data_IF_821040693574
#
_entry.id   IF_821040693574
#
_cell.length_a   1.000
_cell.length_b   1.000
_cell.length_c   1.000
_cell.angle_alpha   90.00
_cell.angle_beta   90.00
_cell.angle_gamma   90.00
#
_symmetry.space_group_name_H-M   'P 1'
#
loop_
_entity.id
_entity.type
_entity.pdbx_description
1 polymer ?
#
# COMPACT_ATOMS: atom_id res chain seq x y z
N UNK A 1 -7.31 24.17 -22.35
CA UNK A 1 -8.45 24.24 -21.65
C UNK A 1 -7.66 23.54 -19.81
N UNK A 2 -7.82 24.67 -19.02
CA UNK A 2 -7.22 23.65 -17.66
C UNK A 2 -8.06 22.42 -17.51
N UNK A 3 -7.45 21.30 -17.15
CA UNK A 3 -7.68 20.06 -16.86
C UNK A 3 -7.68 20.31 -14.93
N UNK A 4 -9.67 20.21 -14.89
CA UNK A 4 -9.83 20.07 -13.61
C UNK A 4 -9.28 19.05 -12.81
N UNK A 5 -8.15 19.43 -11.77
CA UNK A 5 -7.20 18.64 -10.90
C UNK A 5 -7.89 17.11 -10.54
N UNK A 6 -9.63 17.53 -10.10
CA UNK A 6 -10.40 16.12 -9.87
C UNK A 6 -10.74 15.57 -10.58
N UNK A 7 -10.87 16.28 -12.16
CA UNK A 7 -10.82 14.53 -13.34
C UNK A 7 -9.61 13.84 -13.69
N UNK A 8 -8.78 14.58 -13.69
CA UNK A 8 -7.20 13.93 -13.81
C UNK A 8 -7.54 13.23 -12.82
N UNK A 9 -7.35 13.18 -11.78
CA UNK A 9 -7.02 12.24 -10.31
C UNK A 9 -8.41 11.03 -10.49
N UNK A 10 -9.84 10.96 -10.71
CA UNK A 10 -10.76 10.47 -11.27
C UNK A 10 -10.30 9.61 -12.19
N UNK A 11 -9.67 9.97 -13.05
CA UNK A 11 -9.46 9.19 -14.51
C UNK A 11 -8.18 8.12 -14.11
N UNK A 12 -7.04 8.58 -13.23
CA UNK A 12 -6.07 7.63 -12.44
C UNK A 12 -6.31 6.45 -11.71
N UNK A 13 -7.55 7.01 -10.78
CA UNK A 13 -7.96 6.48 -9.68
C UNK A 13 -9.23 5.54 -10.23
N UNK A 14 -9.55 5.39 -11.23
CA UNK A 14 -10.10 4.42 -12.16
C UNK A 14 -9.36 3.14 -12.93
N UNK A 15 -7.79 3.87 -13.64
CA UNK A 15 -7.19 2.69 -13.85
C UNK A 15 -6.53 2.19 -12.45
N UNK A 16 -6.40 2.83 -11.23
CA UNK A 16 -6.11 1.68 -10.09
C UNK A 16 -7.30 1.01 -9.49
N UNK A 17 -8.61 0.97 -10.24
CA UNK A 17 -9.66 0.63 -9.10
C UNK A 17 -8.97 -1.16 -9.59
N UNK A 18 -8.56 -1.86 -10.36
CA UNK A 18 -8.18 -2.82 -10.40
C UNK A 18 -7.38 -2.98 -9.24
N UNK A 19 -6.44 -2.65 -8.85
CA UNK A 19 -5.56 -2.75 -8.04
C UNK A 19 -6.21 -2.37 -6.29
N UNK A 20 -6.97 -1.27 -6.26
CA UNK A 20 -7.97 -1.51 -5.60
C UNK A 20 -9.08 -1.93 -4.67
N UNK A 21 -9.32 -2.61 -5.83
CA UNK A 21 -10.51 -4.33 -5.97
C UNK A 21 -9.87 -5.40 -5.52
N UNK A 22 -8.29 -5.61 -5.94
CA UNK A 22 -7.46 -6.43 -5.18
C UNK A 22 -6.94 -6.69 -4.04
N UNK A 23 -7.11 -4.96 -3.49
CA UNK A 23 -6.41 -5.14 -1.68
C UNK A 23 -8.18 -4.97 -1.50
N UNK A 24 -9.13 -4.60 -1.44
CA UNK A 24 -10.13 -5.21 -1.15
C UNK A 24 -10.49 -6.45 -1.07
N UNK A 25 -10.49 -7.24 -1.89
CA UNK A 25 -10.79 -8.66 -1.84
C UNK A 25 -9.68 -9.26 -0.71
N UNK A 26 -8.34 -9.32 -0.83
CA UNK A 26 -7.26 -9.43 0.04
C UNK A 26 -7.83 -8.97 1.99
N UNK A 27 -8.37 -7.97 1.79
CA UNK A 27 -9.19 -7.39 3.18
C UNK A 27 -10.38 -8.23 3.20
N UNK A 28 -11.07 -8.65 2.75
CA UNK A 28 -12.40 -9.58 2.87
C UNK A 28 -11.99 -11.02 3.03
N UNK A 29 -10.47 -11.59 2.77
CA UNK A 29 -10.19 -12.86 2.60
C UNK A 29 -9.76 -12.79 4.09
N UNK A 30 -9.27 -11.73 4.62
CA UNK A 30 -8.25 -11.63 5.75
C UNK A 30 -9.62 -11.77 6.79
N UNK A 31 -10.33 -10.85 6.66
CA UNK A 31 -11.78 -10.80 7.56
C UNK A 31 -12.53 -12.17 7.53
N UNK A 32 -12.61 -13.36 6.51
CA UNK A 32 -12.63 -14.15 6.33
C UNK A 32 -12.07 -15.24 7.00
N UNK A 33 -10.83 -15.22 7.23
CA UNK A 33 -9.60 -16.31 7.87
C UNK A 33 -9.33 -15.96 9.21
N UNK A 34 -9.26 -14.80 9.82
CA UNK A 34 -8.83 -14.14 11.02
C UNK A 34 -9.04 -12.94 11.20
N UNK A 35 -10.45 -12.66 11.96
CA UNK A 35 -10.39 -11.41 12.27
C UNK A 35 -10.33 -10.71 13.59
N UNK A 36 -8.96 -11.01 13.22
CA UNK A 36 -8.29 -9.68 14.60
C UNK A 36 -8.16 -8.91 14.18
N UNK A 37 -8.43 -7.65 14.71
CA UNK A 37 -8.29 -6.22 13.91
C UNK A 37 -6.85 -5.64 13.92
N UNK A 38 -6.02 -6.48 14.88
CA UNK A 38 -4.41 -6.27 14.75
C UNK A 38 -3.81 -6.04 13.50
N UNK A 39 -4.36 -7.82 12.19
CA UNK A 39 -3.57 -8.45 11.38
C UNK A 39 -4.07 -7.05 9.89
N UNK A 40 -5.19 -6.67 10.11
CA UNK A 40 -5.89 -5.72 8.91
C UNK A 40 -4.97 -4.31 9.27
N UNK A 41 -4.63 -3.87 10.35
CA UNK A 41 -4.13 -2.68 10.66
C UNK A 41 -2.68 -2.81 9.85
N UNK A 42 -1.89 -3.96 10.46
CA UNK A 42 -0.60 -4.30 9.88
C UNK A 42 -0.18 -4.09 8.65
N UNK A 43 -1.34 -4.95 7.93
CA UNK A 43 -1.26 -4.67 6.36
C UNK A 43 -1.42 -3.35 6.13
N UNK A 44 -2.51 -2.60 6.56
CA UNK A 44 -2.39 -1.11 6.11
C UNK A 44 -2.04 0.03 6.73
N UNK A 45 -1.14 -0.28 8.04
CA UNK A 45 0.27 0.72 8.12
C UNK A 45 1.33 0.15 7.41
N UNK A 46 1.56 -1.31 7.21
CA UNK A 46 2.68 -1.77 6.62
C UNK A 46 2.60 -1.43 5.05
N UNK A 47 1.64 -1.60 4.36
CA UNK A 47 1.33 -1.00 2.90
C UNK A 47 2.04 0.37 2.56
N UNK A 48 1.21 1.47 3.37
CA UNK A 48 0.75 3.02 3.85
C UNK A 48 2.29 3.10 4.23
N UNK A 49 3.29 2.87 5.19
CA UNK A 49 4.34 2.88 5.66
C UNK A 49 5.69 2.44 4.66
N UNK A 50 5.31 1.46 3.71
CA UNK A 50 6.08 1.04 2.85
C UNK A 50 5.79 2.18 1.72
N UNK A 51 4.57 2.44 1.16
CA UNK A 51 4.72 3.53 0.11
C UNK A 51 5.27 5.17 0.11
N UNK A 52 4.51 5.00 1.69
CA UNK A 52 5.09 6.92 1.68
C UNK A 52 6.52 6.82 2.12
N UNK A 53 6.90 5.97 2.89
CA UNK A 53 8.64 6.35 3.61
C UNK A 53 9.80 5.61 2.78
N UNK A 54 9.54 4.24 2.55
CA UNK A 54 10.48 3.16 2.37
C UNK A 54 10.71 3.43 0.85
N UNK A 55 10.14 3.32 0.38
CA UNK A 55 9.90 3.23 -1.35
C UNK A 55 10.97 4.40 -1.69
N UNK A 56 10.15 6.35 -1.20
CA UNK A 56 10.98 7.32 -1.67
C UNK A 56 12.33 7.13 -1.27
N UNK A 57 13.05 6.47 0.02
CA UNK A 57 14.21 6.21 0.56
C UNK A 57 14.62 5.26 -0.28
N UNK A 58 14.39 3.73 -0.66
CA UNK A 58 15.07 3.12 -1.32
C UNK A 58 15.17 3.29 -3.32
N UNK A 59 14.41 4.78 -3.39
CA UNK A 59 14.13 5.27 -4.87
C UNK A 59 15.59 6.49 -4.85
N UNK A 60 15.82 7.01 -3.88
CA UNK A 60 16.89 8.35 -3.47
C UNK A 60 18.27 7.22 -3.49
N UNK A 61 18.15 5.95 -2.50
CA UNK A 61 19.43 5.40 -2.50
C UNK A 61 20.36 4.45 -3.87
N UNK A 62 19.18 4.41 -4.72
CA UNK A 62 19.48 3.88 -6.07
C UNK A 62 20.04 4.72 -6.81
N UNK A 63 18.95 5.89 -6.86
CA UNK A 63 19.64 7.30 -7.57
C UNK A 63 20.79 8.12 -7.51
N UNK A 64 21.37 7.99 -5.92
CA UNK A 64 22.58 8.60 -5.34
C UNK A 64 23.85 7.34 -5.55
N UNK A 65 23.29 6.20 -5.48
CA UNK A 65 24.63 5.42 -5.42
C UNK A 65 24.86 4.76 -7.00
N UNK A 66 23.80 5.27 -7.97
CA UNK A 66 24.03 5.21 -9.70
C UNK A 66 24.15 3.52 -9.78
N UNK A 67 23.41 2.75 -8.87
CA UNK A 67 23.63 1.33 -8.74
C UNK A 67 22.19 1.24 -9.60
N UNK A 68 21.63 1.69 -10.42
CA UNK A 68 20.87 1.63 -11.49
C UNK A 68 21.32 1.21 -12.87
N UNK A 69 22.64 1.63 -12.92
CA UNK A 69 23.63 1.08 -14.43
C UNK A 69 23.91 0.29 -14.22
N UNK A 70 24.68 -0.50 -12.96
CA UNK A 70 25.32 -1.55 -12.91
C UNK A 70 24.29 -2.74 -13.08
N UNK A 71 23.36 -2.44 -13.47
CA UNK A 71 22.61 -4.29 -13.38
C UNK A 71 21.34 -4.09 -13.86
N UNK A 72 21.08 -3.35 -14.64
CA UNK A 72 19.75 -3.50 -15.37
C UNK A 72 18.12 -2.91 -14.81
N UNK A 73 18.36 -2.51 -13.76
CA UNK A 73 17.10 -2.23 -12.86
C UNK A 73 16.84 -3.43 -11.71
N UNK A 74 17.71 -4.91 -11.81
CA UNK A 74 17.08 -6.06 -11.31
C UNK A 74 17.66 -5.76 -9.56
N UNK A 75 18.51 -4.89 -9.53
CA UNK A 75 18.63 -4.84 -8.26
C UNK A 75 17.36 -3.82 -7.50
N UNK A 76 16.80 -3.39 -7.92
CA UNK A 76 15.14 -2.83 -7.07
C UNK A 76 14.52 -3.35 -6.31
N UNK A 77 14.50 -4.51 -6.52
CA UNK A 77 13.70 -6.14 -5.68
C UNK A 77 14.78 -5.94 -4.13
N UNK A 78 15.86 -6.33 -4.64
CA UNK A 78 16.86 -6.77 -3.30
C UNK A 78 16.48 -5.99 -2.50
N UNK A 79 16.93 -4.63 -2.80
CA UNK A 79 17.02 -3.29 -1.93
C UNK A 79 15.86 -2.95 -1.35
N UNK A 80 14.82 -2.70 -2.17
CA UNK A 80 13.40 -2.43 -1.54
C UNK A 80 13.27 -3.49 -0.39
N UNK A 81 13.42 -4.97 -1.15
CA UNK A 81 13.61 -6.10 0.06
C UNK A 81 14.35 -5.89 1.87
N UNK A 82 15.59 -5.97 1.32
CA UNK A 82 16.24 -5.60 2.35
C UNK A 82 16.12 -4.29 3.15
N UNK A 83 15.68 -3.06 2.74
CA UNK A 83 15.10 -2.00 3.33
C UNK A 83 13.46 -2.14 4.27
N UNK A 84 12.97 -3.05 3.39
CA UNK A 84 11.78 -3.54 3.91
C UNK A 84 11.48 -4.57 5.57
N UNK A 85 12.26 -5.69 4.69
CA UNK A 85 12.56 -6.68 6.22
C UNK A 85 13.44 -5.93 7.14
N UNK A 86 14.22 -4.92 6.90
CA UNK A 86 15.18 -4.66 7.88
C UNK A 86 14.31 -3.94 9.25
N UNK A 87 13.46 -2.45 8.37
CA UNK A 87 13.17 -1.89 8.68
C UNK A 87 11.44 -2.65 9.66
N UNK A 88 10.92 -3.85 9.13
CA UNK A 88 10.18 -4.48 9.75
C UNK A 88 10.84 -5.60 11.18
N UNK A 89 11.74 -5.75 11.10
CA UNK A 89 12.71 -6.44 12.16
C UNK A 89 13.19 -5.39 13.25
N UNK A 90 13.32 -4.25 12.81
CA UNK A 90 13.33 -3.45 13.94
C UNK A 90 12.28 -3.00 14.43
N UNK A 91 11.58 -2.80 13.97
CA UNK A 91 10.02 -2.40 13.91
C UNK A 91 9.39 -3.51 15.48
N UNK A 92 9.61 -4.92 14.71
CA UNK A 92 9.19 -5.76 15.77
C UNK A 92 10.09 -6.21 17.03
N UNK A 93 11.59 -5.65 16.73
CA UNK A 93 11.99 -5.33 18.12
C UNK A 93 11.28 -4.66 19.52
N UNK A 94 10.67 -3.80 18.90
CA UNK A 94 9.46 -2.42 19.65
C UNK A 94 8.23 -3.03 20.04
N UNK A 95 7.84 -3.77 19.28
CA UNK A 95 6.25 -3.82 18.90
C UNK A 95 6.23 -5.91 19.27
N UNK A 96 7.15 -6.37 19.58
CA UNK A 96 7.06 -8.03 19.68
C UNK A 96 5.79 -8.84 19.32
N UNK A 97 5.73 -8.48 17.99
CA UNK A 97 4.62 -9.28 17.08
C UNK A 97 4.73 -10.58 17.17
N UNK A 98 3.64 -11.21 16.71
CA UNK A 98 3.48 -12.87 16.63
C UNK A 98 4.38 -13.23 15.01
N UNK A 99 5.17 -14.12 15.29
CA UNK A 99 5.45 -14.84 14.16
C UNK A 99 4.77 -14.59 12.41
N UNK A 100 3.63 -14.56 12.48
CA UNK A 100 2.70 -14.74 11.04
C UNK A 100 2.72 -12.88 11.26
N UNK A 101 2.32 -12.35 12.09
CA UNK A 101 2.05 -10.81 11.78
C UNK A 101 3.39 -10.10 11.03
N UNK A 102 4.27 -10.88 11.93
CA UNK A 102 5.47 -9.93 11.27
C UNK A 102 6.10 -10.59 9.80
N UNK A 103 5.64 -11.63 9.35
CA UNK A 103 5.80 -12.25 8.38
C UNK A 103 4.87 -11.70 6.98
N UNK A 104 3.42 -11.29 7.47
CA UNK A 104 2.41 -10.29 6.96
C UNK A 104 3.19 -8.98 6.54
N UNK A 105 3.61 -8.37 7.92
CA UNK A 105 4.11 -7.26 7.95
C UNK A 105 5.28 -6.73 6.61
N UNK A 106 6.20 -8.07 7.18
CA UNK A 106 7.76 -8.05 6.16
C UNK A 106 6.97 -8.08 4.94
N UNK A 107 5.93 -8.95 4.10
CA UNK A 107 5.47 -9.07 2.98
C UNK A 107 4.73 -7.70 2.51
N UNK A 108 4.04 -7.14 3.34
CA UNK A 108 3.17 -6.64 2.97
C UNK A 108 3.83 -4.80 2.62
N UNK A 109 5.19 -4.80 3.35
CA UNK A 109 5.66 -3.56 3.48
C UNK A 109 6.68 -3.86 2.40
N UNK A 110 7.59 -4.57 1.74
CA UNK A 110 8.16 -5.12 0.34
C UNK A 110 7.15 -4.56 -0.54
N UNK A 111 6.04 -5.09 -0.33
CA UNK A 111 5.25 -4.56 -2.15
C UNK A 111 4.85 -3.44 -1.66
N UNK A 112 4.62 -2.57 -0.94
CA UNK A 112 4.50 -1.03 -0.09
C UNK A 112 5.59 -0.41 -1.01
N UNK A 113 6.94 -0.86 -0.53
CA UNK A 113 8.08 -0.41 -0.73
C UNK A 113 8.45 -0.03 -1.93
N UNK A 114 8.03 -1.21 -2.98
CA UNK A 114 8.32 -1.29 -4.66
C UNK A 114 7.41 -0.43 -5.03
N UNK A 115 6.21 -0.63 -5.12
CA UNK A 115 5.18 0.51 -5.36
C UNK A 115 5.72 2.35 -5.12
N UNK A 116 6.07 2.20 -3.69
CA UNK A 116 6.89 3.30 -3.51
C UNK A 116 7.41 3.89 -4.15
N UNK A 117 8.51 3.40 -4.61
CA UNK A 117 9.70 3.10 -5.02
C UNK A 117 9.55 3.47 -6.58
N UNK A 118 8.80 2.85 -6.91
CA UNK A 118 7.70 3.21 -8.68
C UNK A 118 7.50 4.14 -9.02
N UNK A 119 6.71 4.89 -7.87
CA UNK A 119 6.14 5.82 -7.85
C UNK A 119 7.06 7.21 -7.30
N UNK A 120 7.85 7.23 -6.91
CA UNK A 120 8.74 7.96 -6.42
C UNK A 120 10.24 7.97 -7.95
N UNK A 121 10.42 7.12 -8.77
CA UNK A 121 10.74 7.46 -9.73
C UNK A 121 10.48 8.06 -10.85
N UNK A 122 9.06 7.41 -11.17
CA UNK A 122 7.91 8.57 -11.70
C UNK A 122 7.58 9.53 -11.98
N UNK A 123 7.63 10.32 -10.14
CA UNK A 123 7.72 11.38 -10.28
C UNK A 123 8.90 12.44 -10.78
N UNK A 124 10.16 11.23 -9.94
CA UNK A 124 11.72 12.34 -10.40
C UNK A 124 11.75 11.98 -12.30
N UNK A 125 11.03 11.47 -12.72
CA UNK A 125 11.09 11.25 -13.91
C UNK A 125 10.16 12.64 -14.81
N UNK A 126 9.19 12.69 -14.56
CA UNK A 126 7.91 13.58 -14.33
C UNK A 126 8.73 15.14 -14.01
N UNK A 127 9.19 15.36 -12.49
CA UNK A 127 9.91 16.65 -12.43
C UNK A 127 11.15 16.99 -13.72
N UNK A 128 11.84 15.92 -13.64
CA UNK A 128 12.94 16.43 -14.95
C UNK A 128 12.36 16.57 -16.08
N UNK A 129 11.03 16.68 -17.09
CA UNK A 129 10.67 16.30 -18.04
C UNK A 129 9.46 17.65 -17.74
N UNK A 130 9.54 18.49 -16.60
CA UNK A 130 8.45 19.74 -16.68
C UNK A 130 6.90 19.60 -16.34
N UNK A 131 6.59 18.28 -15.72
CA UNK A 131 5.26 18.17 -15.58
C UNK A 131 5.12 18.24 -14.00
N UNK A 132 3.92 18.94 -13.93
CA UNK A 132 3.45 19.29 -12.49
C UNK A 132 2.71 17.91 -12.06
N UNK A 133 4.08 17.61 -11.07
CA UNK A 133 3.28 16.19 -10.24
C UNK A 133 2.26 16.73 -8.85
N UNK A 134 1.11 16.07 -8.53
CA UNK A 134 0.10 16.71 -7.97
C UNK A 134 0.53 15.57 -6.62
N UNK A 135 0.97 16.55 -5.70
CA UNK A 135 1.23 15.93 -4.38
C UNK A 135 0.12 15.18 -3.98
N UNK A 136 -1.32 15.39 -3.59
CA UNK A 136 -1.80 14.92 -3.03
C UNK A 136 -2.23 13.47 -3.67
N UNK A 137 -1.92 13.32 -4.91
CA UNK A 137 -1.89 11.93 -5.42
C UNK A 137 -1.07 11.23 -4.91
N UNK A 138 0.07 11.21 -4.36
CA UNK A 138 1.50 11.13 -3.42
C UNK A 138 0.82 10.34 -2.21
N UNK A 139 -0.04 11.54 -1.28
CA UNK A 139 -0.39 11.21 -0.39
C UNK A 139 -1.57 10.20 -0.16
N UNK A 140 -3.06 10.49 -0.83
CA UNK A 140 -3.92 9.83 -0.71
C UNK A 140 -3.88 8.66 -1.73
N UNK A 141 -3.43 8.31 -2.47
CA UNK A 141 -3.14 7.05 -3.03
C UNK A 141 -2.71 5.63 -2.09
N UNK A 142 -1.81 6.11 -1.46
CA UNK A 142 -1.69 4.83 -0.16
C UNK A 142 -2.58 4.99 0.48
N UNK A 143 -3.12 5.74 1.25
CA UNK A 143 -4.05 6.49 2.21
C UNK A 143 -5.35 5.65 1.13
N UNK A 144 -6.05 5.64 0.35
CA UNK A 144 -6.66 4.94 0.04
C UNK A 144 -6.78 3.61 -0.61
N UNK A 145 -5.60 2.65 -0.80
CA UNK A 145 -5.16 1.43 -0.36
C UNK A 145 -5.27 0.94 0.54
N UNK A 146 -4.78 1.43 1.39
CA UNK A 146 -4.84 1.23 3.25
C UNK A 146 -6.29 1.18 3.45
N UNK A 147 -7.32 2.34 3.03
CA UNK A 147 -8.76 2.00 2.92
C UNK A 147 -9.18 1.55 2.54
N UNK A 148 -8.79 0.79 1.35
CA UNK A 148 -9.45 -0.17 0.52
C UNK A 148 -9.77 -1.95 1.49
N UNK A 149 -8.25 -2.05 1.87
CA UNK A 149 -8.21 -2.78 2.88
C UNK A 149 -9.16 -3.33 3.92
N UNK A 150 -9.14 -1.80 4.66
CA UNK A 150 -10.58 -1.29 6.27
C UNK A 150 -11.45 -1.71 5.59
N UNK A 151 -11.93 -1.45 4.27
CA UNK A 151 -13.25 -1.40 3.76
C UNK A 151 -13.90 -3.00 3.49
N UNK A 152 -12.61 -3.60 2.83
CA UNK A 152 -12.55 -5.19 2.61
C UNK A 152 -12.71 -5.55 3.63
N UNK A 153 -12.31 -5.71 4.86
CA UNK A 153 -12.71 -5.82 6.00
C UNK A 153 -13.84 -5.52 7.47
N UNK A 154 -14.27 -4.66 6.90
CA UNK A 154 -15.25 -4.20 7.39
C UNK A 154 -16.68 -4.65 6.67
N UNK A 155 -16.37 -4.82 5.63
CA UNK A 155 -17.79 -5.31 4.58
C UNK A 155 -18.72 -7.01 5.05
N UNK A 156 -17.47 -7.53 5.93
CA UNK A 156 -18.06 -9.01 6.11
C UNK A 156 -18.89 -8.57 7.54
N UNK A 157 -18.44 -7.69 8.36
CA UNK A 157 -19.28 -7.27 9.71
C UNK A 157 -20.65 -6.71 9.13
N UNK A 158 -20.58 -5.85 8.32
CA UNK A 158 -21.95 -5.21 7.90
C UNK A 158 -22.82 -6.42 7.39
N UNK A 159 -21.98 -7.18 6.28
CA UNK A 159 -23.22 -8.27 5.98
C UNK A 159 -23.70 -9.15 6.83
N UNK A 160 -23.27 -9.71 7.87
CA UNK A 160 -23.16 -10.76 9.28
C UNK A 160 -24.22 -9.46 9.59
N UNK A 161 -24.03 -8.49 10.27
CA UNK A 161 -24.89 -7.34 10.97
C UNK A 161 -26.50 -7.21 9.99
N UNK A 162 -26.43 -6.79 8.90
CA UNK A 162 -27.82 -7.03 8.20
C UNK A 162 -28.30 -8.03 7.75
N UNK A 163 -27.70 -9.26 8.02
CA UNK A 163 -28.25 -10.59 8.01
C UNK A 163 -29.45 -10.95 9.30
N UNK A 164 -28.52 -10.53 10.25
CA UNK A 164 -28.99 -10.62 12.14
C UNK A 164 -30.27 -9.43 11.84
N UNK A 165 -30.24 -8.34 11.26
CA UNK A 165 -31.26 -7.39 11.32
C UNK A 165 -32.60 -7.82 10.63
N UNK A 166 -32.19 -8.37 9.57
CA UNK A 166 -33.18 -8.98 8.20
C UNK A 166 -33.77 -9.79 8.73
N UNK A 167 -33.56 -10.77 9.51
CA UNK A 167 -34.00 -12.07 10.14
C UNK A 167 -34.59 -11.86 11.39
N UNK A 168 -34.43 -10.80 12.07
CA UNK A 168 -34.94 -10.31 12.83
C UNK A 168 -36.31 -9.36 13.01
N UNK A 169 -36.55 -9.10 11.56
CA UNK A 169 -37.71 -8.20 10.98
C UNK A 169 -38.61 -9.62 10.34
N UNK A 170 -37.83 -10.75 9.98
CA UNK A 170 -38.67 -11.83 8.95
C UNK A 170 -39.36 -12.60 10.39
N UNK A 171 -38.96 -13.03 11.14
CA UNK A 171 -39.19 -13.36 12.25
C UNK A 171 -40.15 -13.06 13.36
#
# INVERSE_FOLDING_TARGET
MPVDPLSSFLDRLSMASSLLGGVFVIGFLIAWGDPDPKVILTLAIGLSCGMLLLGPYAAAALYTTRLQHVWHGHLRWPLCLILAVSSVVLLDSFLHWSTPQLVLAAAVATVGTVFGHDASLAVLELRRSAGQVDPWMVGLFPALVGLAALAGYCSLGFAIGAYQVTRAFVG
#
